data_IF_800103984759
#
_entry.id   IF_800103984759
#
_cell.length_a   1.000
_cell.length_b   1.000
_cell.length_c   1.000
_cell.angle_alpha   90.00
_cell.angle_beta   90.00
_cell.angle_gamma   90.00
#
_symmetry.space_group_name_H-M   'P 1'
#
loop_
_entity.id
_entity.type
_entity.pdbx_description
1 polymer ?
#
# COMPACT_ATOMS: atom_id res chain seq x y z
N UNK A 1 7.18 -29.29 -28.56
CA UNK A 1 6.83 -28.09 -27.48
C UNK A 1 5.43 -27.35 -27.04
N UNK A 2 4.25 -27.77 -26.16
CA UNK A 2 2.99 -27.49 -26.45
C UNK A 2 2.94 -26.06 -26.23
N UNK A 3 2.29 -25.56 -27.05
CA UNK A 3 2.65 -24.13 -27.21
C UNK A 3 2.08 -23.24 -25.93
N UNK A 4 0.86 -23.74 -25.32
CA UNK A 4 -0.60 -23.43 -24.65
C UNK A 4 0.90 -23.58 -23.09
N UNK A 5 0.96 -24.69 -23.05
CA UNK A 5 1.79 -24.41 -21.69
C UNK A 5 2.89 -24.08 -21.77
N UNK A 6 3.83 -23.42 -22.97
CA UNK A 6 4.77 -22.49 -22.59
C UNK A 6 3.77 -21.00 -22.79
N UNK A 7 2.79 -20.70 -23.04
CA UNK A 7 2.39 -19.54 -22.84
C UNK A 7 2.08 -19.29 -21.67
N UNK A 8 1.29 -20.05 -20.81
CA UNK A 8 0.93 -20.07 -19.45
C UNK A 8 2.26 -20.03 -18.77
N UNK A 9 2.69 -21.04 -18.83
CA UNK A 9 3.93 -20.79 -18.01
C UNK A 9 4.69 -19.07 -17.83
N UNK A 10 4.82 -18.92 -19.11
CA UNK A 10 5.86 -16.89 -18.99
C UNK A 10 4.17 -16.59 -18.65
N UNK A 11 3.25 -16.63 -18.41
CA UNK A 11 2.34 -15.67 -17.90
C UNK A 11 2.35 -16.18 -16.46
N UNK A 12 2.03 -16.87 -15.86
CA UNK A 12 2.05 -17.24 -14.59
C UNK A 12 3.22 -16.84 -13.72
N UNK A 13 4.77 -16.95 -14.67
CA UNK A 13 6.27 -16.31 -13.77
C UNK A 13 6.27 -14.98 -13.95
N UNK A 14 5.70 -14.19 -15.18
CA UNK A 14 5.60 -13.12 -15.20
C UNK A 14 4.32 -12.23 -14.07
N UNK A 15 3.23 -12.77 -13.56
CA UNK A 15 3.01 -12.82 -12.70
C UNK A 15 3.33 -12.68 -11.40
N UNK A 16 3.73 -13.95 -11.18
CA UNK A 16 4.39 -14.07 -9.56
C UNK A 16 5.63 -13.42 -9.35
N UNK A 17 6.24 -12.76 -10.51
CA UNK A 17 7.41 -11.76 -10.16
C UNK A 17 6.66 -10.30 -9.48
N UNK A 18 5.79 -9.92 -10.32
CA UNK A 18 5.03 -8.63 -10.00
C UNK A 18 4.55 -8.64 -8.75
N UNK A 19 4.05 -10.19 -8.54
CA UNK A 19 3.26 -9.86 -7.32
C UNK A 19 4.15 -10.24 -5.99
N UNK A 20 5.47 -11.05 -6.22
CA UNK A 20 6.40 -11.04 -5.26
C UNK A 20 7.30 -9.62 -5.25
N UNK A 21 7.64 -8.89 -6.57
CA UNK A 21 7.98 -7.37 -6.22
C UNK A 21 7.39 -6.66 -5.51
N UNK A 22 5.96 -6.68 -6.09
CA UNK A 22 5.08 -5.39 -4.92
C UNK A 22 5.21 -5.52 -3.76
N UNK A 23 5.05 -7.19 -3.09
CA UNK A 23 5.22 -7.32 -1.89
C UNK A 23 6.33 -7.13 -1.48
N UNK A 24 7.43 -7.43 -2.01
CA UNK A 24 8.82 -6.76 -1.59
C UNK A 24 8.85 -5.41 -1.04
N UNK A 25 8.24 -4.57 -2.08
CA UNK A 25 7.98 -2.98 -1.68
C UNK A 25 7.20 -2.74 -0.83
N UNK A 26 6.73 -3.59 -0.29
CA UNK A 26 5.36 -3.43 0.24
C UNK A 26 6.18 -3.61 1.72
N UNK A 27 7.48 -4.88 1.53
CA UNK A 27 7.74 -5.15 3.10
C UNK A 27 8.81 -4.04 3.36
N UNK A 28 9.43 -3.09 2.35
CA UNK A 28 10.53 -2.32 2.38
C UNK A 28 10.24 -1.12 2.68
N UNK A 29 9.06 -0.82 1.90
CA UNK A 29 8.58 0.84 2.07
C UNK A 29 7.03 1.09 2.34
N UNK A 30 6.60 0.17 3.87
CA UNK A 30 5.69 0.62 4.32
C UNK A 30 4.89 1.52 4.32
N UNK A 31 5.14 2.78 4.52
CA UNK A 31 4.59 4.13 4.12
C UNK A 31 4.84 4.62 2.63
N UNK A 32 3.93 5.35 2.32
CA UNK A 32 3.88 6.30 1.24
C UNK A 32 3.67 7.74 1.65
N UNK A 33 3.61 8.95 0.91
CA UNK A 33 3.50 9.88 1.41
C UNK A 33 1.92 10.32 0.85
N UNK A 34 1.42 11.12 1.76
CA UNK A 34 0.26 11.69 1.19
C UNK A 34 0.51 12.77 0.35
N UNK A 35 0.13 12.38 -1.18
CA UNK A 35 -0.06 13.61 -2.18
C UNK A 35 -1.00 14.71 -1.92
N UNK A 36 -1.97 14.39 -1.08
CA UNK A 36 -2.58 15.85 -1.09
C UNK A 36 -2.34 16.73 0.21
N UNK A 37 -1.15 16.67 1.35
CA UNK A 37 -0.20 17.37 2.18
C UNK A 37 1.20 17.13 1.91
N UNK A 38 1.75 16.42 0.58
CA UNK A 38 2.93 16.01 -0.02
C UNK A 38 3.89 16.11 1.52
N UNK A 39 3.60 14.90 2.66
CA UNK A 39 4.35 14.51 3.69
C UNK A 39 3.91 15.06 4.95
N UNK A 40 3.58 16.94 4.86
CA UNK A 40 3.70 17.27 6.02
C UNK A 40 2.84 17.14 7.25
N UNK A 41 1.81 16.64 6.57
CA UNK A 41 0.21 16.08 7.65
C UNK A 41 -0.58 17.26 7.67
N UNK A 42 0.03 18.57 6.86
CA UNK A 42 -1.36 19.66 7.04
C UNK A 42 -1.54 20.20 5.68
N UNK A 43 -2.80 20.87 5.80
CA UNK A 43 -3.36 21.22 4.32
C UNK A 43 -3.30 22.66 4.49
N UNK A 44 -3.04 23.74 3.93
CA UNK A 44 -2.99 25.42 3.85
C UNK A 44 -4.45 25.76 2.96
N UNK A 45 -5.64 25.89 3.44
CA UNK A 45 -6.32 26.39 2.34
C UNK A 45 -6.08 27.99 2.28
N UNK A 46 -6.05 28.40 0.83
CA UNK A 46 -5.26 29.46 0.47
C UNK A 46 -6.34 30.32 0.16
N UNK A 47 -7.26 30.36 0.94
CA UNK A 47 -8.78 31.37 1.40
C UNK A 47 -7.73 32.01 2.66
N UNK A 48 -7.90 31.11 3.74
CA UNK A 48 -7.44 31.49 5.25
C UNK A 48 -6.27 31.32 5.62
N UNK A 49 -5.20 31.12 5.03
CA UNK A 49 -3.96 30.69 5.54
C UNK A 49 -3.76 29.64 6.78
N UNK A 50 -4.79 28.91 7.25
CA UNK A 50 -5.00 28.69 8.80
C UNK A 50 -4.38 27.17 8.08
N UNK A 51 -3.13 26.62 9.21
CA UNK A 51 -3.06 25.13 8.83
C UNK A 51 -3.87 24.33 9.47
N UNK A 52 -4.81 23.23 8.56
CA UNK A 52 -5.58 22.46 8.91
C UNK A 52 -4.44 20.85 8.74
N UNK A 53 -5.55 19.84 9.62
CA UNK A 53 -5.26 18.63 9.80
C UNK A 53 -5.92 18.04 8.08
N UNK A 54 -4.48 17.34 7.78
CA UNK A 54 -4.93 16.61 6.60
C UNK A 54 -5.95 15.66 6.93
N UNK A 55 -6.86 15.75 6.49
CA UNK A 55 -8.15 15.16 6.46
C UNK A 55 -8.21 13.58 6.22
N UNK A 56 -7.34 13.07 5.28
CA UNK A 56 -6.75 11.80 4.93
C UNK A 56 -5.89 11.48 5.00
N UNK A 57 -5.22 12.06 5.90
CA UNK A 57 -3.86 11.33 6.81
C UNK A 57 -3.63 12.14 7.91
N UNK A 58 -3.25 11.01 9.09
CA UNK A 58 -2.81 11.93 10.39
C UNK A 58 -1.73 12.37 10.33
N UNK A 59 -0.69 12.30 10.16
CA UNK A 59 0.75 12.06 10.08
C UNK A 59 1.14 12.51 9.16
N UNK A 60 0.44 12.84 7.93
CA UNK A 60 1.56 13.11 6.75
C UNK A 60 1.81 11.79 5.72
N UNK A 61 1.85 10.50 6.21
CA UNK A 61 1.84 9.04 5.73
C UNK A 61 0.65 8.29 6.09
N UNK A 62 0.97 7.63 4.43
CA UNK A 62 -0.47 6.25 4.73
C UNK A 62 0.62 5.10 4.55
N UNK A 63 -0.39 3.95 4.94
CA UNK A 63 0.45 2.75 4.66
C UNK A 63 -0.15 2.21 3.23
N UNK A 64 0.84 1.73 2.74
CA UNK A 64 0.73 0.82 1.43
C UNK A 64 -0.35 -0.25 1.82
N UNK A 65 -1.21 -0.80 0.74
CA UNK A 65 -2.07 -1.66 0.49
C UNK A 65 -1.89 -3.11 1.09
N UNK A 66 -0.90 -3.42 0.75
CA UNK A 66 -0.96 -4.84 1.00
C UNK A 66 0.00 -4.66 2.68
N UNK A 67 0.18 -3.67 3.62
CA UNK A 67 0.53 -3.54 4.99
C UNK A 67 -1.02 -3.40 5.26
N UNK A 68 -1.76 -2.69 4.53
CA UNK A 68 -3.21 -2.63 5.28
C UNK A 68 -4.03 -3.93 5.38
N UNK A 69 -3.69 -4.87 4.52
CA UNK A 69 -4.42 -6.27 4.40
C UNK A 69 -3.59 -7.03 5.64
N UNK A 70 -2.67 -6.99 5.30
CA UNK A 70 -1.81 -7.88 6.18
C UNK A 70 -2.14 -7.54 7.57
N UNK A 71 -2.49 -6.25 7.89
CA UNK A 71 -2.62 -5.43 9.73
C UNK A 71 -4.32 -5.98 9.88
N UNK A 72 -4.67 -5.99 8.97
CA UNK A 72 -6.66 -6.74 8.76
C UNK A 72 -6.63 -7.78 9.42
N UNK A 73 -5.26 -9.32 8.41
CA UNK A 73 -5.53 -9.98 8.67
C UNK A 73 -4.97 -10.52 9.91
N UNK A 74 -4.05 -9.71 10.38
CA UNK A 74 -3.51 -10.04 11.51
C UNK A 74 -4.45 -9.72 13.07
N UNK A 75 -5.45 -9.06 12.64
CA UNK A 75 -6.39 -8.34 13.63
C UNK A 75 -7.13 -9.62 13.80
N UNK A 76 -7.74 -10.26 12.50
CA UNK A 76 -8.47 -11.45 12.46
C UNK A 76 -8.31 -12.54 12.91
N UNK A 77 -6.61 -13.27 12.65
CA UNK A 77 -6.12 -14.00 13.61
C UNK A 77 -6.20 -13.87 15.00
N UNK A 78 -6.06 -12.67 15.38
CA UNK A 78 -5.73 -12.40 16.77
C UNK A 78 -7.19 -12.45 17.31
N UNK A 79 -8.05 -12.28 17.01
CA UNK A 79 -9.10 -12.30 17.14
C UNK A 79 -10.01 -13.50 17.71
N UNK A 80 -10.00 -14.92 16.52
CA UNK A 80 -9.99 -15.60 16.14
C UNK A 80 -9.49 -17.20 17.22
N UNK A 81 -7.96 -16.41 17.81
CA UNK A 81 -7.40 -17.36 18.52
C UNK A 81 -7.84 -16.72 20.02
N UNK A 82 -9.16 -16.14 20.46
CA UNK A 82 -9.47 -15.27 22.01
C UNK A 82 -10.79 -16.06 22.08
#
# INVERSE_FOLDING_TARGET
>A
MDPLLTLASVIITAAALVTLGYAGLCWVIPFKTCQRCAGTGRTTTRILHRPRACRRCDRGMRLRLGRRIFNVLHRLRAEAHR
#
